data_IF_067934616386
#
_entry.id   IF_067934616386
#
_cell.length_a   1.000
_cell.length_b   1.000
_cell.length_c   1.000
_cell.angle_alpha   90.00
_cell.angle_beta   90.00
_cell.angle_gamma   90.00
#
_symmetry.space_group_name_H-M   'P 1'
#
loop_
_entity.id
_entity.type
_entity.pdbx_description
1 polymer ?
#
# COMPACT_ATOMS: atom_id res chain seq x y z
N UNK A 1 -41.88 -7.25 -35.63
CA UNK A 1 -40.68 -8.05 -35.53
C UNK A 1 -39.30 -7.78 -36.36
N UNK A 2 -38.69 -7.30 -35.79
CA UNK A 2 -37.45 -6.85 -36.19
C UNK A 2 -36.75 -5.83 -34.83
N UNK A 3 -36.04 -6.72 -34.14
CA UNK A 3 -34.53 -6.21 -32.60
C UNK A 3 -34.42 -7.19 -32.13
N UNK A 4 -35.06 -8.49 -32.13
CA UNK A 4 -34.74 -9.84 -31.96
C UNK A 4 -32.66 -10.17 -32.40
N UNK A 5 -32.32 -9.07 -33.25
CA UNK A 5 -30.96 -9.43 -34.00
C UNK A 5 -30.07 -8.76 -33.18
N UNK A 6 -30.21 -7.88 -32.40
CA UNK A 6 -29.22 -7.15 -31.66
C UNK A 6 -29.13 -7.83 -30.42
N UNK A 7 -29.92 -8.17 -29.51
CA UNK A 7 -29.65 -8.66 -28.17
C UNK A 7 -28.71 -10.19 -28.61
N UNK A 8 -29.13 -11.01 -30.04
CA UNK A 8 -28.73 -12.18 -30.25
C UNK A 8 -27.50 -12.36 -30.62
N UNK A 9 -27.47 -10.84 -31.03
CA UNK A 9 -25.76 -10.83 -31.99
C UNK A 9 -24.79 -10.73 -30.62
N UNK A 10 -25.13 -9.66 -29.69
CA UNK A 10 -24.58 -9.26 -28.56
C UNK A 10 -24.19 -10.52 -27.80
N UNK A 11 -25.47 -11.58 -27.33
CA UNK A 11 -25.37 -12.83 -27.18
C UNK A 11 -24.48 -14.16 -27.22
N UNK A 12 -24.27 -14.10 -28.85
CA UNK A 12 -23.05 -14.67 -29.70
C UNK A 12 -22.12 -14.13 -29.57
N UNK A 13 -21.89 -12.80 -29.78
CA UNK A 13 -20.65 -11.89 -29.52
C UNK A 13 -19.65 -12.48 -27.97
N UNK A 14 -20.64 -12.59 -27.54
CA UNK A 14 -20.14 -13.15 -25.56
C UNK A 14 -20.94 -13.67 -25.47
N UNK A 15 -20.86 -15.12 -26.17
CA UNK A 15 -21.49 -16.47 -25.77
C UNK A 15 -20.57 -17.50 -24.65
N UNK A 16 -19.62 -16.87 -24.24
CA UNK A 16 -18.79 -16.90 -23.04
C UNK A 16 -19.03 -15.46 -22.74
N UNK A 17 -19.77 -15.13 -21.89
CA UNK A 17 -19.89 -13.40 -21.64
C UNK A 17 -19.06 -13.07 -21.22
N UNK A 18 -18.56 -11.69 -20.93
CA UNK A 18 -17.45 -11.40 -20.39
C UNK A 18 -16.82 -12.44 -18.80
N UNK A 19 -16.00 -13.01 -18.22
CA UNK A 19 -15.89 -13.95 -17.55
C UNK A 19 -16.48 -13.33 -16.10
N UNK A 20 -16.90 -12.29 -15.97
CA UNK A 20 -17.30 -11.82 -15.22
C UNK A 20 -18.56 -10.89 -14.86
N UNK A 21 -20.16 -11.87 -14.32
CA UNK A 21 -21.03 -10.96 -14.55
C UNK A 21 -21.33 -9.79 -13.30
N UNK A 22 -22.70 -9.28 -13.10
CA UNK A 22 -22.72 -8.63 -12.05
C UNK A 22 -22.09 -9.16 -10.88
N UNK A 23 -21.32 -7.99 -9.91
CA UNK A 23 -20.93 -7.91 -8.46
C UNK A 23 -21.30 -7.35 -7.10
N UNK A 24 -21.56 -8.08 -6.40
CA UNK A 24 -22.57 -7.48 -5.35
C UNK A 24 -21.57 -6.69 -4.45
N UNK A 25 -22.13 -6.02 -4.11
CA UNK A 25 -21.53 -4.77 -2.78
C UNK A 25 -21.52 -5.63 -1.79
N UNK A 26 -19.91 -5.29 -0.70
CA UNK A 26 -20.03 -6.32 0.36
C UNK A 26 -19.81 -5.22 1.21
N UNK A 27 -20.37 -5.27 2.22
CA UNK A 27 -20.02 -4.02 3.37
C UNK A 27 -18.87 -4.28 4.21
N UNK A 28 -18.20 -5.55 4.22
CA UNK A 28 -16.94 -5.95 4.58
C UNK A 28 -15.56 -5.91 4.05
N UNK A 29 -15.97 -5.11 2.75
CA UNK A 29 -14.66 -5.53 1.77
C UNK A 29 -14.74 -3.83 1.27
N UNK A 30 -13.93 -3.18 1.16
CA UNK A 30 -13.88 -1.51 0.95
C UNK A 30 -14.19 -0.85 -0.31
N UNK A 31 -13.57 -1.99 -0.97
CA UNK A 31 -13.41 -1.49 -2.88
C UNK A 31 -14.85 -1.70 -3.39
N UNK A 32 -16.06 -2.79 -3.07
CA UNK A 32 -16.37 -3.40 -3.18
C UNK A 32 -17.67 -2.65 -3.99
N UNK A 33 -17.94 -1.56 -3.40
CA UNK A 33 -19.04 -0.84 -4.32
C UNK A 33 -18.42 0.20 -5.56
N UNK A 34 -17.19 0.04 -5.34
CA UNK A 34 -16.35 0.91 -6.87
C UNK A 34 -16.79 -0.46 -7.98
N UNK A 35 -16.22 -1.34 -7.50
CA UNK A 35 -16.21 -2.67 -8.63
C UNK A 35 -17.49 -3.38 -8.92
N UNK A 36 -18.62 -3.00 -8.24
CA UNK A 36 -19.87 -3.26 -8.42
C UNK A 36 -20.55 -2.05 -9.34
N UNK A 37 -20.23 -0.87 -9.31
CA UNK A 37 -20.77 0.20 -10.22
C UNK A 37 -19.65 0.32 -11.50
N UNK A 38 -18.89 -0.07 -11.44
CA UNK A 38 -17.57 0.13 -12.77
C UNK A 38 -18.24 -1.41 -13.55
N UNK A 39 -18.73 -2.30 -12.98
CA UNK A 39 -19.38 -3.52 -13.67
C UNK A 39 -20.85 -3.11 -14.52
N UNK A 40 -21.56 -2.60 -13.18
CA UNK A 40 -22.90 -2.06 -13.44
C UNK A 40 -22.76 -0.97 -14.59
N UNK A 41 -21.94 -0.17 -14.87
CA UNK A 41 -21.66 0.78 -16.42
C UNK A 41 -21.22 -0.07 -17.01
N UNK A 42 -20.69 -0.61 -16.91
CA UNK A 42 -19.90 -1.42 -18.09
C UNK A 42 -21.32 -2.37 -18.94
N UNK A 43 -21.99 -2.19 -18.23
CA UNK A 43 -23.69 -3.19 -18.70
C UNK A 43 -24.82 -2.58 -18.83
N UNK A 44 -24.37 -1.10 -18.68
CA UNK A 44 -25.15 0.09 -19.00
C UNK A 44 -26.09 -0.05 -20.28
N UNK A 45 -25.73 -0.77 -21.36
CA UNK A 45 -26.51 -0.91 -22.74
C UNK A 45 -27.66 -2.39 -22.69
N UNK A 46 -26.89 -3.12 -22.06
CA UNK A 46 -27.41 -4.37 -22.00
C UNK A 46 -28.50 -4.26 -21.08
N UNK A 47 -28.53 -3.40 -19.43
CA UNK A 47 -29.46 -3.06 -18.71
C UNK A 47 -30.61 -2.13 -19.58
N UNK A 48 -30.81 -1.68 -20.07
CA UNK A 48 -31.39 -0.50 -21.08
C UNK A 48 -32.05 -1.70 -22.16
N UNK A 49 -31.36 -2.34 -23.20
CA UNK A 49 -32.12 -3.51 -23.54
C UNK A 49 -33.21 -4.43 -22.95
N UNK A 50 -32.38 -4.63 -22.12
CA UNK A 50 -33.69 -5.99 -20.79
C UNK A 50 -34.68 -4.88 -20.24
N UNK A 51 -34.24 -3.87 -19.83
CA UNK A 51 -35.83 -2.87 -19.61
C UNK A 51 -36.78 -3.07 -20.71
N UNK A 52 -36.20 -2.52 -21.80
CA UNK A 52 -37.29 -2.49 -22.94
C UNK A 52 -37.87 -3.64 -23.31
N UNK A 53 -37.39 -4.54 -23.37
CA UNK A 53 -37.27 -5.97 -23.97
C UNK A 53 -39.17 -6.39 -22.87
N UNK A 54 -38.13 -6.65 -21.55
CA UNK A 54 -39.08 -7.00 -20.42
C UNK A 54 -40.48 -6.32 -20.46
N UNK A 55 -40.01 -4.55 -20.56
CA UNK A 55 -41.67 -3.69 -20.57
C UNK A 55 -42.47 -4.07 -21.60
N UNK A 56 -41.95 -4.44 -22.33
CA UNK A 56 -43.06 -4.74 -23.83
C UNK A 56 -43.53 -5.92 -23.74
N UNK A 57 -43.12 -6.91 -22.55
CA UNK A 57 -43.90 -8.13 -22.13
C UNK A 57 -44.66 -8.29 -21.15
N UNK A 58 -44.84 -7.40 -20.27
CA UNK A 58 -45.29 -7.13 -19.11
C UNK A 58 -46.93 -6.70 -19.08
N UNK A 59 -47.57 -7.13 -17.78
CA UNK A 59 -48.95 -6.59 -17.53
C UNK A 59 -49.00 -5.32 -16.38
N UNK A 60 -50.05 -4.91 -16.14
CA UNK A 60 -49.63 -3.26 -15.29
C UNK A 60 -49.32 -3.47 -14.09
N UNK A 61 -49.28 -4.63 -13.66
CA UNK A 61 -48.82 -4.60 -12.02
C UNK A 61 -46.91 -4.63 -11.94
N UNK A 62 -46.58 -5.67 -13.26
CA UNK A 62 -45.40 -6.06 -13.35
C UNK A 62 -44.65 -4.75 -13.72
N UNK A 63 -45.04 -3.88 -14.71
CA UNK A 63 -44.83 -2.65 -15.55
C UNK A 63 -44.14 -1.86 -13.92
N UNK A 64 -45.49 -1.30 -13.31
CA UNK A 64 -45.42 -0.70 -12.31
C UNK A 64 -44.29 -1.18 -10.99
N UNK A 65 -44.33 -2.42 -10.88
CA UNK A 65 -42.68 -2.92 -10.00
C UNK A 65 -41.83 -2.84 -10.77
N UNK A 66 -41.25 -3.20 -11.89
CA UNK A 66 -40.16 -3.10 -12.76
C UNK A 66 -39.81 -1.32 -12.77
N UNK A 67 -40.65 -0.20 -12.96
CA UNK A 67 -40.66 1.08 -12.92
C UNK A 67 -39.69 2.24 -11.49
N UNK A 68 -40.07 1.19 -10.48
CA UNK A 68 -39.30 1.56 -9.28
C UNK A 68 -37.88 0.86 -9.57
N UNK A 69 -37.62 0.24 -10.20
CA UNK A 69 -36.03 -0.51 -10.54
C UNK A 69 -35.44 0.12 -11.96
N UNK A 70 -36.02 0.90 -12.59
CA UNK A 70 -35.44 1.77 -13.45
C UNK A 70 -34.24 2.67 -13.15
N UNK A 71 -33.13 2.98 -14.26
CA UNK A 71 -32.50 4.09 -13.65
C UNK A 71 -32.46 4.61 -14.88
N UNK A 72 -32.71 5.94 -14.47
CA UNK A 72 -32.92 7.11 -15.41
C UNK A 72 -31.69 7.33 -15.84
N UNK A 73 -31.87 8.71 -16.85
CA UNK A 73 -30.21 9.28 -17.12
C UNK A 73 -30.01 9.64 -15.83
N UNK A 74 -30.32 10.23 -14.84
CA UNK A 74 -29.66 11.14 -13.72
C UNK A 74 -29.12 10.22 -12.86
N UNK A 75 -30.00 8.97 -12.48
CA UNK A 75 -29.11 7.78 -11.73
C UNK A 75 -28.12 7.45 -12.27
N UNK A 76 -27.85 7.52 -13.75
CA UNK A 76 -26.56 6.61 -14.32
C UNK A 76 -25.35 8.07 -14.34
N UNK A 77 -25.59 8.89 -14.04
CA UNK A 77 -24.81 10.08 -13.91
C UNK A 77 -24.11 10.65 -12.98
N UNK A 78 -25.00 10.41 -11.69
CA UNK A 78 -24.63 9.76 -10.60
C UNK A 78 -23.85 9.08 -10.23
N UNK A 79 -23.82 7.34 -10.86
CA UNK A 79 -23.44 6.30 -10.59
C UNK A 79 -21.94 6.50 -11.41
N UNK A 80 -21.90 7.07 -12.26
CA UNK A 80 -20.40 7.65 -13.09
C UNK A 80 -19.61 8.32 -12.41
N UNK A 81 -20.38 9.91 -11.37
CA UNK A 81 -19.54 10.58 -11.10
C UNK A 81 -19.25 9.38 -9.23
N UNK A 82 -20.29 8.50 -9.45
CA UNK A 82 -19.59 8.00 -8.11
C UNK A 82 -17.76 7.13 -8.17
N UNK A 83 -18.46 6.53 -9.53
CA UNK A 83 -17.14 5.21 -9.94
C UNK A 83 -15.52 6.49 -10.15
N UNK A 84 -16.05 7.81 -10.64
CA UNK A 84 -14.61 8.52 -10.44
C UNK A 84 -14.35 9.23 -9.81
N UNK A 85 -15.21 9.10 -8.67
CA UNK A 85 -14.56 9.69 -7.37
C UNK A 85 -14.26 8.51 -6.58
N UNK A 86 -14.24 7.29 -6.46
CA UNK A 86 -13.74 6.49 -6.14
C UNK A 86 -12.56 5.68 -6.60
N UNK A 87 -12.46 5.72 -7.84
CA UNK A 87 -11.66 5.01 -8.51
C UNK A 87 -10.16 5.43 -7.76
N UNK A 88 -9.78 6.81 -8.03
CA UNK A 88 -8.38 6.98 -7.06
C UNK A 88 -8.67 6.67 -5.67
N UNK A 89 -9.85 6.65 -4.85
CA UNK A 89 -9.39 5.91 -3.91
C UNK A 89 -9.52 4.45 -3.72
N UNK A 90 -9.44 3.58 -4.44
CA UNK A 90 -9.39 2.60 -4.59
C UNK A 90 -8.15 2.05 -5.35
N UNK A 91 -7.44 2.83 -6.15
CA UNK A 91 -6.15 2.76 -6.17
C UNK A 91 -5.30 3.27 -5.49
N UNK A 92 -5.42 4.03 -4.80
CA UNK A 92 -4.83 3.98 -3.43
C UNK A 92 -4.77 3.31 -2.43
N UNK A 93 -6.31 2.70 -2.21
CA UNK A 93 -6.44 1.36 -0.86
C UNK A 93 -5.81 0.33 -1.42
N UNK A 94 -5.91 -0.28 -2.46
CA UNK A 94 -4.89 -1.00 -3.15
C UNK A 94 -3.55 -1.25 -2.70
N UNK A 95 -2.76 0.09 -3.21
CA UNK A 95 -1.86 0.30 -3.02
C UNK A 95 -1.09 0.10 -1.70
N UNK A 96 -1.92 0.85 -0.81
CA UNK A 96 -1.32 0.96 0.44
C UNK A 96 -1.65 -0.34 1.19
N UNK A 97 -2.46 -1.58 0.70
CA UNK A 97 -2.93 -3.13 1.00
C UNK A 97 -1.36 -3.65 0.42
N UNK A 98 -0.29 -3.42 -0.45
CA UNK A 98 0.83 -3.48 -0.37
C UNK A 98 1.57 -4.33 0.44
N UNK A 99 1.97 -5.36 0.50
CA UNK A 99 3.34 -5.83 1.54
C UNK A 99 4.63 -6.38 1.24
N UNK A 100 5.21 -6.08 -0.36
CA UNK A 100 6.23 -6.19 -1.16
C UNK A 100 6.87 -5.02 -1.25
N UNK A 101 6.59 -3.75 -1.00
CA UNK A 101 7.49 -2.30 -0.51
C UNK A 101 6.66 -1.77 0.21
N UNK A 102 7.48 -0.34 1.10
CA UNK A 102 7.34 0.61 1.81
C UNK A 102 5.93 0.68 1.76
N UNK A 103 4.87 0.54 2.24
CA UNK A 103 3.70 0.89 2.32
C UNK A 103 3.55 2.24 3.02
N UNK A 104 4.16 2.72 4.20
CA UNK A 104 3.76 3.95 5.04
C UNK A 104 4.66 5.24 4.25
N UNK A 105 5.66 4.97 3.75
CA UNK A 105 6.65 5.86 2.94
C UNK A 105 5.39 6.38 2.21
N UNK A 106 5.11 5.40 0.94
CA UNK A 106 4.16 5.88 0.10
C UNK A 106 2.45 6.40 0.42
N UNK A 107 2.23 6.28 1.85
CA UNK A 107 1.19 6.30 2.93
C UNK A 107 0.97 8.36 2.75
N UNK A 108 1.68 8.74 2.50
CA UNK A 108 1.65 10.28 3.01
C UNK A 108 1.66 10.95 1.63
N UNK A 109 2.47 10.35 0.97
CA UNK A 109 2.44 11.07 -0.72
C UNK A 109 0.77 10.51 -1.38
N UNK A 110 0.47 9.26 -1.01
CA UNK A 110 -0.97 9.38 -1.25
C UNK A 110 -1.74 9.68 -1.15
N UNK A 111 -1.73 10.60 0.15
CA UNK A 111 -2.74 10.67 0.67
C UNK A 111 -3.11 12.60 0.54
N UNK A 112 -1.71 13.31 0.20
CA UNK A 112 -1.41 14.38 -0.27
C UNK A 112 -2.02 14.43 -1.61
N UNK A 113 -2.05 13.54 -2.76
CA UNK A 113 -2.41 12.76 -4.34
C UNK A 113 -3.35 13.10 -4.07
N UNK A 114 -4.31 11.81 -3.28
CA UNK A 114 -5.82 12.38 -3.19
C UNK A 114 -6.36 13.36 -2.91
N UNK A 115 -6.10 14.40 -1.58
CA UNK A 115 -6.33 15.86 -1.43
C UNK A 115 -6.19 16.71 -2.21
N UNK A 116 -5.08 16.81 -3.29
CA UNK A 116 -5.05 17.41 -4.43
C UNK A 116 -6.34 16.80 -5.72
N UNK A 117 -6.80 15.69 -5.54
CA UNK A 117 -7.48 14.92 -6.70
C UNK A 117 -8.79 15.56 -6.22
N UNK A 118 -8.95 15.64 -5.25
CA UNK A 118 -10.62 15.52 -4.62
C UNK A 118 -11.04 17.39 -4.63
N UNK A 119 -10.17 18.35 -4.74
CA UNK A 119 -10.83 19.30 -5.19
C UNK A 119 -11.56 19.31 -5.89
N UNK A 120 -12.97 20.03 -5.98
CA UNK A 120 -13.71 20.44 -7.19
C UNK A 120 -12.90 21.05 -8.14
N UNK A 121 -12.77 20.87 -9.48
CA UNK A 121 -12.58 21.59 -10.79
C UNK A 121 -13.48 22.11 -11.70
N UNK A 122 -12.80 23.43 -11.94
CA UNK A 122 -13.79 23.75 -13.25
C UNK A 122 -14.03 22.23 -14.36
N UNK A 123 -14.89 22.22 -14.80
CA UNK A 123 -15.32 21.23 -15.85
C UNK A 123 -16.36 19.89 -15.01
N UNK A 124 -16.25 19.97 -13.34
CA UNK A 124 -16.87 18.60 -12.85
C UNK A 124 -18.10 18.74 -12.95
N UNK A 125 -19.11 17.64 -12.88
CA UNK A 125 -20.27 17.60 -12.97
C UNK A 125 -20.91 18.23 -11.39
N UNK A 126 -22.08 18.37 -11.14
CA UNK A 126 -22.81 18.77 -10.38
C UNK A 126 -22.57 17.86 -9.22
N UNK A 127 -22.92 16.83 -9.88
CA UNK A 127 -22.73 15.25 -8.43
C UNK A 127 -21.26 15.28 -8.45
N UNK A 128 -20.44 15.17 -8.99
CA UNK A 128 -19.49 15.36 -9.00
C UNK A 128 -18.32 16.07 -8.03
N UNK A 129 -18.67 17.06 -8.03
CA UNK A 129 -18.06 18.61 -7.55
C UNK A 129 -18.77 18.14 -6.08
N UNK A 130 -19.66 17.61 -5.47
CA UNK A 130 -20.25 17.77 -4.16
C UNK A 130 -19.84 16.35 -3.56
N UNK A 131 -19.73 15.36 -4.48
CA UNK A 131 -18.68 13.67 -3.98
C UNK A 131 -17.45 14.55 -3.75
N UNK A 132 -16.66 15.16 -4.50
CA UNK A 132 -15.40 15.53 -4.56
C UNK A 132 -15.05 15.94 -2.71
N UNK A 133 -16.03 16.83 -2.91
CA UNK A 133 -16.27 18.03 -1.42
C UNK A 133 -16.66 17.15 -0.07
N UNK A 134 -17.11 15.83 -0.44
CA UNK A 134 -17.91 15.11 0.72
C UNK A 134 -16.19 14.62 1.50
N UNK A 135 -15.86 13.64 0.68
CA UNK A 135 -15.08 12.85 0.58
C UNK A 135 -13.81 13.40 0.78
N UNK A 136 -13.21 15.07 0.24
CA UNK A 136 -12.10 15.59 0.91
C UNK A 136 -12.25 15.86 2.54
N UNK A 137 -13.84 16.39 2.47
CA UNK A 137 -13.85 16.64 4.10
C UNK A 137 -13.75 15.39 5.09
N UNK A 138 -14.27 14.42 4.28
CA UNK A 138 -13.96 13.30 5.50
C UNK A 138 -12.44 12.56 5.39
N UNK A 139 -11.36 13.23 4.05
CA UNK A 139 -9.92 12.41 4.65
C UNK A 139 -9.49 13.78 5.19
N UNK A 140 -9.61 15.35 5.08
CA UNK A 140 -9.51 15.68 6.26
C UNK A 140 -9.58 15.85 7.76
N UNK A 141 -10.65 14.97 8.04
CA UNK A 141 -11.14 14.95 9.20
C UNK A 141 -10.42 13.92 9.72
N UNK A 142 -10.34 13.08 9.06
CA UNK A 142 -9.48 11.77 9.13
C UNK A 142 -8.17 11.66 9.49
N UNK A 143 -7.40 12.68 8.60
CA UNK A 143 -5.87 12.87 8.58
C UNK A 143 -5.56 14.16 9.30
N UNK A 144 -6.02 15.09 9.77
CA UNK A 144 -5.86 16.12 10.27
C UNK A 144 -6.34 16.07 11.46
N UNK A 145 -7.35 15.89 12.51
CA UNK A 145 -8.27 15.68 13.37
C UNK A 145 -7.53 14.63 14.04
N UNK A 146 -8.56 13.24 13.57
CA UNK A 146 -8.44 12.18 14.22
C UNK A 146 -7.15 11.05 14.30
N UNK A 147 -6.17 11.83 13.27
CA UNK A 147 -4.91 10.66 13.49
C UNK A 147 -3.88 11.49 14.22
N UNK A 148 -3.42 10.85 14.92
CA UNK A 148 -2.27 11.06 16.07
C UNK A 148 -1.08 11.35 15.43
N UNK A 149 -0.62 12.49 16.20
CA UNK A 149 0.76 13.52 15.95
C UNK A 149 2.02 12.31 15.40
N UNK A 150 1.81 11.00 16.22
CA UNK A 150 2.93 10.34 16.07
C UNK A 150 2.92 9.27 14.89
N UNK A 151 1.65 9.05 14.25
CA UNK A 151 0.83 8.29 13.18
C UNK A 151 1.55 9.47 12.18
N UNK A 152 1.22 10.48 12.02
CA UNK A 152 1.90 11.75 11.27
C UNK A 152 3.64 11.69 10.82
N UNK A 153 3.96 11.99 11.64
CA UNK A 153 5.46 11.95 12.00
C UNK A 153 6.26 11.06 11.43
N UNK A 154 5.31 9.52 11.97
CA UNK A 154 6.04 8.58 11.17
C UNK A 154 5.99 8.04 9.69
N UNK A 155 4.87 8.49 9.30
CA UNK A 155 4.18 8.77 7.58
C UNK A 155 5.52 9.57 7.06
N UNK A 156 5.32 10.82 7.39
CA UNK A 156 6.23 12.00 6.35
C UNK A 156 7.78 11.23 6.94
N UNK A 157 7.97 10.99 7.99
CA UNK A 157 9.70 10.34 8.19
C UNK A 157 9.94 9.21 7.27
N UNK A 158 8.81 8.41 7.24
CA UNK A 158 9.16 7.58 6.10
C UNK A 158 9.04 7.19 4.97
N UNK A 159 8.23 8.59 4.28
CA UNK A 159 7.87 9.18 2.70
C UNK A 159 9.10 9.87 2.83
N UNK A 160 10.36 10.47 3.48
CA UNK A 160 11.39 11.43 3.56
C UNK A 160 12.47 10.25 3.20
N UNK A 161 12.24 9.51 3.86
CA UNK A 161 13.65 8.43 3.82
C UNK A 161 13.49 6.92 2.87
N UNK A 162 11.98 7.20 1.83
CA UNK A 162 11.68 6.22 0.85
C UNK A 162 12.40 7.18 -0.24
N UNK A 163 13.40 7.02 -1.54
CA UNK A 163 13.25 7.63 -2.51
C UNK A 163 12.87 7.65 -3.73
N UNK A 164 11.96 6.75 -3.54
CA UNK A 164 10.34 7.62 -4.39
C UNK A 164 9.35 8.28 -3.91
N UNK A 165 9.39 8.36 -2.77
CA UNK A 165 8.22 8.99 -1.99
C UNK A 165 8.57 10.31 -1.84
N UNK A 166 10.40 10.42 -1.38
CA UNK A 166 10.90 11.68 -1.35
C UNK A 166 10.81 12.79 -2.14
N UNK A 167 10.59 11.89 -3.62
CA UNK A 167 11.00 12.84 -4.66
C UNK A 167 9.06 13.99 -4.75
N UNK A 168 8.54 13.22 -4.08
CA UNK A 168 7.10 13.82 -4.31
C UNK A 168 6.77 14.66 -3.51
N UNK A 169 7.42 14.99 -2.04
CA UNK A 169 7.62 15.37 -0.91
C UNK A 169 7.73 17.08 -1.25
N UNK A 170 6.79 17.63 -0.73
CA UNK A 170 7.18 19.36 -0.82
C UNK A 170 8.07 20.10 -0.02
N UNK A 171 8.51 21.38 -0.41
CA UNK A 171 9.72 22.03 0.20
C UNK A 171 9.87 21.76 1.63
N UNK A 172 7.87 22.13 2.03
CA UNK A 172 7.67 22.21 3.47
C UNK A 172 7.87 20.75 4.17
N UNK A 173 7.25 20.11 3.57
CA UNK A 173 7.11 18.57 4.46
C UNK A 173 8.55 18.05 4.26
N UNK A 174 9.87 18.36 3.19
CA UNK A 174 10.99 18.04 3.69
C UNK A 174 11.66 19.02 4.93
N UNK A 175 11.27 19.95 5.25
CA UNK A 175 11.74 20.85 6.20
C UNK A 175 11.16 20.12 7.35
N UNK A 176 10.11 19.75 7.51
CA UNK A 176 9.21 19.12 8.79
C UNK A 176 10.00 17.74 9.29
N UNK A 177 10.05 17.11 7.92
CA UNK A 177 10.86 15.52 8.34
C UNK A 177 12.17 15.95 8.79
N UNK A 178 13.15 16.67 8.00
CA UNK A 178 13.98 17.05 8.62
C UNK A 178 14.42 17.50 10.45
N UNK A 179 13.02 18.56 10.44
CA UNK A 179 13.11 18.36 12.08
C UNK A 179 12.86 17.66 13.07
N UNK A 180 12.17 16.26 12.36
CA UNK A 180 11.18 15.63 13.10
C UNK A 180 12.44 14.33 13.52
N UNK A 181 13.18 14.26 12.15
CA UNK A 181 14.10 12.87 12.23
C UNK A 181 15.45 12.78 13.18
N UNK A 182 15.62 13.72 13.77
CA UNK A 182 16.40 13.73 14.84
C UNK A 182 16.09 13.35 15.93
N UNK A 183 15.04 13.20 16.60
CA UNK A 183 14.19 12.28 17.73
C UNK A 183 14.25 11.06 17.26
N UNK A 184 14.01 10.66 16.45
CA UNK A 184 14.00 8.81 15.59
C UNK A 184 15.36 8.35 16.01
N UNK A 185 16.30 9.58 15.31
CA UNK A 185 18.09 8.86 15.61
C UNK A 185 17.70 8.69 16.89
N UNK A 186 17.70 9.46 17.93
CA UNK A 186 18.22 9.75 19.10
C UNK A 186 17.25 8.28 20.17
N UNK A 187 16.03 8.37 20.01
CA UNK A 187 15.26 6.59 19.98
C UNK A 187 16.01 6.11 19.86
N UNK A 188 16.47 5.66 18.43
CA UNK A 188 16.91 4.46 17.89
C UNK A 188 18.63 4.18 18.70
N UNK A 189 19.59 5.24 19.03
CA UNK A 189 20.40 5.30 19.41
C UNK A 189 20.33 4.57 21.13
N UNK A 190 19.24 5.44 22.18
CA UNK A 190 19.09 4.79 23.55
C UNK A 190 18.67 3.34 23.38
N UNK A 191 17.64 2.93 22.65
CA UNK A 191 16.92 1.64 22.10
C UNK A 191 18.20 0.52 22.47
N UNK A 192 19.00 0.97 21.37
CA UNK A 192 20.46 0.22 21.47
C UNK A 192 21.28 0.43 22.41
N UNK A 193 21.74 1.07 23.56
CA UNK A 193 22.45 1.43 24.49
C UNK A 193 21.65 0.27 25.84
N UNK A 194 19.65 0.34 25.78
CA UNK A 194 19.32 -0.02 26.90
C UNK A 194 19.08 -1.66 26.58
N UNK A 195 19.27 -2.32 25.10
CA UNK A 195 19.31 -3.73 24.68
C UNK A 195 20.86 -4.34 25.12
N UNK A 196 21.83 -3.84 25.72
CA UNK A 196 22.88 -4.29 25.88
C UNK A 196 23.13 -4.71 27.39
N UNK A 197 22.37 -4.35 28.02
CA UNK A 197 22.07 -5.36 29.49
C UNK A 197 21.40 -6.62 29.86
N UNK A 198 20.54 -7.09 28.40
CA UNK A 198 20.03 -8.52 28.76
C UNK A 198 20.66 -9.63 28.07
N UNK A 199 22.00 -9.26 27.52
CA UNK A 199 22.22 -10.45 26.57
C UNK A 199 23.59 -10.84 27.33
N UNK A 200 23.76 -11.00 28.71
CA UNK A 200 24.73 -11.52 29.34
C UNK A 200 25.12 -13.31 28.45
N UNK A 201 26.58 -13.16 28.79
CA UNK A 201 27.50 -14.40 29.04
C UNK A 201 27.08 -15.43 28.56
N UNK A 202 27.95 -15.31 26.66
CA UNK A 202 28.23 -16.50 26.46
C UNK A 202 29.88 -15.71 25.68
N UNK A 203 30.61 -15.45 26.11
CA UNK A 203 31.69 -15.59 25.38
C UNK A 203 32.25 -17.10 24.60
N UNK A 204 31.71 -16.87 23.22
CA UNK A 204 32.53 -17.57 22.41
C UNK A 204 33.62 -16.49 20.99
N UNK A 205 35.10 -17.27 21.86
CA UNK A 205 35.70 -16.37 20.91
C UNK A 205 35.80 -16.41 19.39
N UNK A 206 36.34 -14.88 19.50
CA UNK A 206 36.49 -14.19 18.27
C UNK A 206 37.51 -15.27 17.19
N UNK A 207 37.39 -15.47 16.11
CA UNK A 207 38.37 -15.81 14.91
C UNK A 207 38.91 -14.57 14.86
N UNK A 208 40.07 -14.14 15.37
CA UNK A 208 41.43 -13.56 14.85
C UNK A 208 41.91 -13.97 13.48
N UNK A 209 41.87 -13.20 12.19
CA UNK A 209 42.44 -14.04 10.66
C UNK A 209 44.37 -13.86 11.49
N UNK A 210 44.48 -14.53 10.47
CA UNK A 210 45.99 -15.09 10.75
C UNK A 210 47.21 -13.14 10.32
N UNK A 211 46.06 -12.41 9.26
CA UNK A 211 46.57 -10.83 8.79
C UNK A 211 46.53 -10.36 9.74
N UNK A 212 45.90 -10.29 10.89
CA UNK A 212 46.12 -9.34 12.06
C UNK A 212 46.51 -9.70 12.72
N UNK A 213 47.46 -11.21 13.26
CA UNK A 213 49.12 -11.31 14.13
C UNK A 213 49.72 -10.98 13.31
N UNK A 214 49.95 -11.30 12.08
CA UNK A 214 51.42 -10.93 11.36
C UNK A 214 51.33 -9.30 11.61
N UNK A 215 50.31 -8.82 11.11
CA UNK A 215 50.28 -6.89 11.69
C UNK A 215 51.01 -6.47 12.82
N UNK A 216 50.60 -7.59 13.69
CA UNK A 216 51.05 -7.03 15.31
C UNK A 216 52.22 -7.64 15.39
N UNK A 217 53.06 -8.83 14.87
CA UNK A 217 54.46 -9.01 15.09
C UNK A 217 55.33 -8.55 14.32
N UNK A 218 54.82 -7.61 13.03
CA UNK A 218 55.71 -7.01 12.09
C UNK A 218 56.19 -5.42 12.66
N UNK A 219 55.09 -4.81 13.59
CA UNK A 219 55.16 -3.47 14.30
C UNK A 219 54.66 -2.85 13.03
N UNK A 220 53.81 -3.28 12.35
CA UNK A 220 52.97 -2.78 10.73
C UNK A 220 51.61 -1.85 11.73
N UNK A 221 52.00 -0.90 12.33
CA UNK A 221 50.42 -0.13 12.93
C UNK A 221 49.89 0.62 11.72
N UNK A 222 48.93 0.16 10.59
CA UNK A 222 48.06 0.53 10.09
C UNK A 222 46.65 1.06 10.74
N UNK A 223 47.34 2.41 11.05
CA UNK A 223 46.40 3.47 11.10
C UNK A 223 45.79 3.63 10.05
N UNK A 224 44.12 2.45 9.98
CA UNK A 224 43.02 2.08 9.41
C UNK A 224 42.39 2.94 10.57
N UNK A 225 42.60 4.44 10.46
CA UNK A 225 41.13 5.33 11.06
C UNK A 225 39.88 4.65 10.64
N UNK A 226 39.16 4.11 11.21
CA UNK A 226 37.79 3.84 10.88
C UNK A 226 37.17 4.81 10.54
N UNK A 227 36.77 4.90 9.26
CA UNK A 227 35.78 6.06 8.28
C UNK A 227 35.57 6.64 9.27
N UNK A 228 35.98 8.16 9.49
CA UNK A 228 35.60 9.23 10.57
C UNK A 228 34.04 9.32 10.71
N UNK A 229 32.86 8.43 11.48
CA UNK A 229 31.29 8.51 11.30
C UNK A 229 31.18 9.35 11.37
N UNK A 230 30.33 9.76 10.26
CA UNK A 230 29.66 11.04 10.48
C UNK A 230 28.86 11.90 11.71
N UNK A 231 28.97 13.34 11.43
CA UNK A 231 27.97 13.68 12.75
C UNK A 231 26.71 13.44 12.14
N UNK A 232 25.83 13.04 13.38
CA UNK A 232 24.26 12.79 13.10
C UNK A 232 23.97 13.94 11.64
N UNK A 233 24.15 14.87 12.07
CA UNK A 233 24.03 16.11 11.37
C UNK A 233 24.55 16.35 9.58
N UNK A 234 25.76 15.77 9.91
CA UNK A 234 26.51 15.29 8.41
C UNK A 234 25.75 14.85 8.18
N UNK A 235 25.35 13.11 8.37
CA UNK A 235 24.75 12.28 7.79
C UNK A 235 23.47 13.07 7.12
N UNK A 236 22.77 13.76 7.88
CA UNK A 236 21.06 14.01 7.51
C UNK A 236 21.78 14.81 6.12
N UNK A 237 22.41 15.81 6.56
CA UNK A 237 22.90 17.03 4.88
C UNK A 237 23.32 16.48 3.88
N UNK A 238 24.27 15.18 4.10
CA UNK A 238 24.87 14.62 2.80
C UNK A 238 23.60 13.67 2.18
N UNK A 239 22.43 12.84 2.81
CA UNK A 239 21.29 12.12 2.82
C UNK A 239 20.65 13.22 1.78
N UNK A 240 20.52 14.51 2.31
CA UNK A 240 19.24 14.93 1.68
C UNK A 240 19.64 15.40 0.73
N UNK A 241 21.32 15.55 -0.21
CA UNK A 241 21.63 15.50 -1.26
C UNK A 241 21.44 14.28 -2.44
N UNK A 242 21.83 13.34 -1.90
CA UNK A 242 22.32 12.01 -2.71
C UNK A 242 20.77 11.29 -3.12
N UNK A 243 20.03 11.54 -1.94
CA UNK A 243 18.45 10.58 -2.12
C UNK A 243 17.78 11.80 -3.13
N UNK A 244 18.25 12.88 -3.43
CA UNK A 244 17.29 13.64 -5.08
C UNK A 244 17.65 13.06 -6.19
N UNK A 245 19.22 12.86 -6.12
CA UNK A 245 19.63 12.50 -7.61
C UNK A 245 19.25 11.09 -7.79
N UNK A 246 19.31 10.23 -6.75
CA UNK A 246 18.78 8.70 -6.70
C UNK A 246 17.78 8.66 -7.48
N UNK A 247 18.37 7.59 -8.59
CA UNK A 247 17.50 6.10 -9.33
C UNK A 247 17.58 4.94 -9.21
N UNK A 248 16.23 4.84 -7.98
CA UNK A 248 16.44 2.99 -8.28
C UNK A 248 14.79 3.08 -6.91
N UNK A 249 14.84 1.87 -6.51
CA UNK A 249 13.90 1.36 -5.33
C UNK A 249 14.92 1.99 -3.80
N UNK A 250 13.51 1.52 -3.06
CA UNK A 250 14.32 1.65 -1.72
C UNK A 250 15.33 0.41 -1.35
N UNK A 251 15.36 -0.75 -1.63
CA UNK A 251 16.02 -1.57 -1.35
C UNK A 251 17.31 -1.16 -2.05
N UNK A 252 17.91 -0.59 -3.59
CA UNK A 252 18.89 -0.71 -4.34
C UNK A 252 19.59 0.97 -2.97
N UNK A 253 18.88 1.76 -2.80
CA UNK A 253 19.33 2.82 -1.99
C UNK A 253 19.97 2.65 -0.58
N UNK A 254 19.48 1.60 -0.41
CA UNK A 254 19.73 1.84 1.29
C UNK A 254 20.72 0.55 1.45
N UNK A 255 21.32 -0.68 0.41
CA UNK A 255 22.37 -1.02 0.17
C UNK A 255 23.21 -0.56 -0.17
N UNK A 256 23.16 0.20 -1.32
CA UNK A 256 24.78 1.16 -1.68
C UNK A 256 24.93 2.41 -0.45
N UNK A 257 24.36 2.38 0.38
CA UNK A 257 24.40 3.39 1.17
C UNK A 257 24.66 3.41 3.01
N UNK A 258 24.04 1.88 3.02
CA UNK A 258 23.84 1.20 4.16
C UNK A 258 25.62 1.93 5.60
N UNK A 259 26.46 1.82 5.29
CA UNK A 259 27.40 2.05 5.42
C UNK A 259 27.83 3.55 5.93
N UNK A 260 27.40 4.40 4.55
CA UNK A 260 27.79 5.59 5.12
C UNK A 260 26.60 6.62 5.76
N UNK A 261 25.53 5.90 5.76
CA UNK A 261 24.19 6.42 6.57
C UNK A 261 23.68 5.38 7.46
N UNK A 262 24.64 4.82 8.62
CA UNK A 262 24.12 4.18 9.35
C UNK A 262 23.59 4.31 10.50
N UNK A 263 22.90 5.57 10.95
CA UNK A 263 21.99 5.66 12.03
C UNK A 263 21.02 5.74 11.36
N UNK A 264 20.25 6.47 10.09
CA UNK A 264 19.60 6.58 9.01
C UNK A 264 18.94 5.31 8.51
N UNK A 265 20.00 4.32 8.07
CA UNK A 265 19.23 3.35 7.58
C UNK A 265 18.65 2.31 8.92
N UNK A 266 18.99 2.75 10.07
CA UNK A 266 18.22 1.72 11.39
C UNK A 266 16.95 2.43 11.60
N UNK A 267 16.90 3.72 11.33
CA UNK A 267 15.75 4.25 11.22
C UNK A 267 14.51 4.28 9.86
N UNK A 268 15.64 4.23 8.76
CA UNK A 268 14.71 3.85 7.75
C UNK A 268 13.97 2.20 7.49
N UNK A 269 15.01 1.18 8.24
CA UNK A 269 14.71 0.11 8.51
C UNK A 269 13.40 -0.14 9.45
N UNK A 270 13.28 0.05 10.74
CA UNK A 270 12.16 0.45 11.45
C UNK A 270 11.18 0.90 11.11
N UNK A 271 11.19 2.52 10.42
CA UNK A 271 9.76 3.09 10.04
C UNK A 271 9.11 2.63 8.81
N UNK A 272 10.29 1.96 7.97
CA UNK A 272 9.52 1.47 6.16
C UNK A 272 8.80 -0.15 6.40
N UNK A 273 9.16 -0.37 8.01
CA UNK A 273 8.69 -2.11 7.99
C UNK A 273 7.55 -1.99 8.54
N UNK A 274 7.04 -0.82 8.71
CA UNK A 274 5.59 -0.83 9.45
C UNK A 274 4.56 -0.78 8.24
N UNK A 275 3.50 -1.35 8.17
CA UNK A 275 2.16 -1.30 6.93
C UNK A 275 1.41 -0.14 6.96
N UNK A 276 0.92 0.26 6.06
CA UNK A 276 0.43 1.64 5.50
C UNK A 276 -1.21 0.66 6.48
N UNK A 277 -1.44 0.03 6.41
CA UNK A 277 -3.04 -1.04 6.74
C UNK A 277 -2.64 -2.13 7.24
N UNK A 278 -3.63 -2.52 7.87
CA UNK A 278 -4.11 -3.97 8.59
C UNK A 278 -4.29 -5.09 7.45
N UNK A 279 -4.40 -5.15 6.08
CA UNK A 279 -4.44 -5.92 5.23
C UNK A 279 -4.05 -6.79 4.99
N UNK A 280 -2.33 -7.14 4.89
CA UNK A 280 -1.43 -7.88 4.61
C UNK A 280 -1.75 -8.82 6.01
N UNK A 281 -2.27 -8.17 7.77
CA UNK A 281 -2.87 -9.12 8.47
C UNK A 281 -3.76 -10.02 7.90
N UNK A 282 -4.74 -9.49 7.90
CA UNK A 282 -6.52 -9.83 7.63
C UNK A 282 -6.41 -10.81 6.78
N UNK A 283 -5.83 -10.56 5.49
CA UNK A 283 -5.23 -11.57 4.43
C UNK A 283 -4.67 -12.82 4.81
N UNK A 284 -3.54 -13.30 5.75
CA UNK A 284 -2.92 -14.26 6.64
C UNK A 284 -4.16 -14.78 7.64
N UNK A 285 -4.85 -14.03 8.07
CA UNK A 285 -6.56 -14.66 9.08
C UNK A 285 -7.31 -15.12 8.33
N UNK A 286 -7.77 -14.60 7.22
CA UNK A 286 -8.22 -15.24 6.29
C UNK A 286 -8.06 -16.31 5.77
N UNK A 287 -7.19 -16.82 5.15
CA UNK A 287 -6.48 -17.72 5.10
C UNK A 287 -6.17 -18.89 6.19
N UNK A 288 -5.63 -18.62 7.39
CA UNK A 288 -5.99 -19.01 8.72
C UNK A 288 -7.60 -19.61 9.09
N UNK A 289 -8.59 -18.61 8.87
CA UNK A 289 -10.05 -18.94 9.02
C UNK A 289 -10.40 -20.10 7.76
N UNK A 290 -10.15 -19.85 7.21
CA UNK A 290 -10.22 -20.97 5.99
C UNK A 290 -9.42 -22.64 6.28
N UNK A 291 -8.29 -22.50 6.60
CA UNK A 291 -7.76 -23.54 6.92
C UNK A 291 -8.21 -24.08 7.93
N UNK A 292 -8.87 -23.19 8.92
CA UNK A 292 -9.51 -23.54 10.57
C UNK A 292 -10.95 -24.28 10.23
N UNK A 293 -11.43 -23.53 9.16
CA UNK A 293 -12.93 -24.19 8.89
C UNK A 293 -13.38 -25.04 8.05
N UNK A 294 -13.87 -26.15 8.91
CA UNK A 294 -14.93 -27.06 8.74
C UNK A 294 -14.85 -27.94 7.16
N UNK A 295 -13.64 -28.40 6.42
CA UNK A 295 -13.87 -29.42 5.36
C UNK A 295 -12.48 -30.36 5.90
N UNK A 296 -11.44 -30.39 6.72
CA UNK A 296 -10.66 -31.90 6.81
C UNK A 296 -9.44 -31.47 8.07
N UNK A 297 -9.37 -30.47 9.32
CA UNK A 297 -8.21 -30.66 10.16
C UNK A 297 -8.03 -30.44 11.28
N UNK A 298 -8.51 -31.00 12.62
CA UNK A 298 -8.44 -30.78 13.63
C UNK A 298 -7.17 -30.48 13.95
N UNK A 299 -6.76 -29.21 13.63
CA UNK A 299 -5.41 -28.98 13.60
C UNK A 299 -5.33 -27.88 14.90
N UNK A 300 -4.34 -28.23 15.55
CA UNK A 300 -4.06 -27.42 17.15
C UNK A 300 -3.61 -25.96 16.50
N UNK A 301 -3.99 -25.41 17.56
CA UNK A 301 -3.93 -23.47 17.15
C UNK A 301 -2.10 -23.54 16.99
N UNK A 302 -1.18 -24.12 17.51
CA UNK A 302 -0.26 -24.09 17.65
C UNK A 302 0.72 -24.89 16.13
N UNK A 303 -0.24 -26.10 15.41
CA UNK A 303 -0.04 -26.30 14.41
C UNK A 303 -0.22 -25.22 12.92
N UNK A 304 -1.44 -24.72 13.25
CA UNK A 304 -1.98 -23.91 12.39
C UNK A 304 -0.88 -22.53 12.41
N UNK A 305 -0.37 -22.38 13.58
CA UNK A 305 0.31 -21.00 13.13
C UNK A 305 1.85 -21.35 13.05
N UNK A 306 2.28 -23.08 12.66
CA UNK A 306 3.64 -22.65 11.77
C UNK A 306 3.16 -23.22 11.08
N UNK A 307 2.34 -23.64 10.27
CA UNK A 307 1.82 -23.35 9.02
C UNK A 307 1.57 -22.18 8.29
N UNK A 308 0.86 -21.30 9.00
CA UNK A 308 0.89 -19.81 8.40
C UNK A 308 2.60 -19.23 8.09
N UNK A 309 3.40 -19.52 9.59
CA UNK A 309 4.56 -19.04 9.43
C UNK A 309 5.79 -19.63 7.98
N UNK A 310 5.81 -21.08 7.61
CA UNK A 310 5.89 -21.32 7.23
C UNK A 310 5.91 -21.16 5.27
N UNK A 311 4.21 -21.00 5.45
CA UNK A 311 3.79 -20.30 3.99
C UNK A 311 4.27 -19.10 3.44
N UNK A 312 4.12 -18.10 5.01
CA UNK A 312 4.68 -16.66 4.23
C UNK A 312 6.61 -16.56 4.15
N UNK A 313 7.17 -17.71 4.84
CA UNK A 313 8.43 -17.69 4.75
C UNK A 313 8.88 -18.33 3.47
N UNK A 314 8.33 -19.16 3.10
CA UNK A 314 8.61 -19.67 1.41
C UNK A 314 8.34 -18.99 0.51
N UNK A 315 7.02 -18.33 0.80
CA UNK A 315 6.72 -16.83 -0.04
C UNK A 315 7.86 -15.93 -0.51
N UNK A 316 8.72 -15.59 0.95
CA UNK A 316 9.28 -14.62 1.26
C UNK A 316 10.62 -15.11 -0.22
N UNK A 317 11.17 -16.31 0.33
CA UNK A 317 12.54 -16.89 -0.12
C UNK A 317 12.20 -17.28 -1.30
N UNK A 318 11.02 -17.45 -2.22
CA UNK A 318 10.74 -17.55 -3.56
C UNK A 318 10.98 -16.05 -4.35
N UNK A 319 10.48 -15.04 -3.67
CA UNK A 319 10.55 -13.68 -4.13
C UNK A 319 12.19 -13.03 -3.69
N UNK A 320 13.19 -13.78 -2.85
CA UNK A 320 14.25 -13.40 -2.98
C UNK A 320 15.16 -13.94 -4.14
N UNK A 321 14.32 -15.29 -4.59
CA UNK A 321 15.30 -15.80 -5.21
C UNK A 321 14.78 -15.37 -6.87
N UNK A 322 13.55 -14.51 -6.81
CA UNK A 322 13.15 -13.60 -8.43
C UNK A 322 14.26 -12.68 -8.29
N UNK A 323 14.19 -11.84 -7.26
CA UNK A 323 15.27 -10.81 -6.99
C UNK A 323 16.57 -11.04 -7.44
N UNK A 324 16.93 -12.26 -7.33
CA UNK A 324 18.47 -12.30 -7.38
C UNK A 324 18.70 -12.96 -8.80
N UNK A 325 17.76 -12.96 -10.19
CA UNK A 325 17.66 -13.36 -11.02
C UNK A 325 17.85 -15.21 -11.55
N UNK A 326 17.72 -15.33 -9.95
CA UNK A 326 18.26 -17.53 -9.72
C UNK A 326 17.06 -18.11 -10.35
N UNK A 327 16.28 -17.75 -11.53
CA UNK A 327 15.17 -18.65 -12.32
C UNK A 327 15.53 -18.19 -13.75
N UNK A 328 15.80 -19.30 -14.33
CA UNK A 328 16.03 -19.53 -15.52
C UNK A 328 14.89 -20.21 -15.81
#
# INVERSE_FOLDING_TARGET
MRNVSSIDQYVRNHERGPCNGFVIDIRTRWSSTFHMLKRLIYHQEIMKSVFIHKFSSMNGEQRSSLAKVYIDHENWDLMQALQDVLEPLEFATRSLSGKHYATLALAYTTINILRFGLKPKEGDSRYLALLKKSFLFQLELYFDIKMTKTQKDLMLVASYLDPESHKNLSREDKQAAKAILPNFMKKEAQSIAGSSTYASSTATKSNQTLTDKLKTVVGMSTNVKPSRSLSAEDELILFTQVIQSFKGDFSSFWIQYRERFSRLYKVAQRVNIIPATSVPSESIFSIAGYVARKQRTSLSSTSLRHLMVLKESHRIDALRQISRGDMC
#
